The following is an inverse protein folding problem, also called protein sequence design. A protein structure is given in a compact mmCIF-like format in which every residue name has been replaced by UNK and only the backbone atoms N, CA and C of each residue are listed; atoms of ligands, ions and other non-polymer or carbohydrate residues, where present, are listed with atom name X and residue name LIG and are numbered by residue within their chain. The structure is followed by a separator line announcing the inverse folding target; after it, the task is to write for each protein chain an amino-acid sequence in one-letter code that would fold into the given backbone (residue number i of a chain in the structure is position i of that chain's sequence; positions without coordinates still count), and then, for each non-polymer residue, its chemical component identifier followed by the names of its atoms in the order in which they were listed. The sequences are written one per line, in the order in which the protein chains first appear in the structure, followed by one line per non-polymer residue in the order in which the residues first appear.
data_IF_271882380646
#
_entry.id   IF_271882380646
#
_cell.length_a   1.000
_cell.length_b   1.000
_cell.length_c   1.000
_cell.angle_alpha   90.00
_cell.angle_beta   90.00
_cell.angle_gamma   90.00
#
_symmetry.space_group_name_H-M   'P 1'
#
loop_
_entity.id
_entity.type
_entity.pdbx_description
1 polymer ?
#
# COMPACT_ATOMS: atom_id res chain seq x y z
N UNK A 1 -3.12 -33.59 85.22
CA UNK A 1 -4.40 -32.39 85.61
C UNK A 1 -4.98 -32.39 83.99
N UNK A 2 -6.48 -32.92 84.22
CA UNK A 2 -7.19 -33.16 82.97
C UNK A 2 -7.79 -31.82 82.47
N UNK A 3 -7.42 -31.23 81.42
CA UNK A 3 -7.73 -29.59 81.10
C UNK A 3 -9.35 -30.20 80.33
N UNK A 4 -10.45 -29.91 81.58
CA UNK A 4 -11.92 -29.77 80.66
C UNK A 4 -11.92 -28.50 79.71
N UNK A 5 -11.85 -28.90 78.58
CA UNK A 5 -12.31 -27.93 77.48
C UNK A 5 -13.69 -27.87 77.08
N UNK A 6 -13.81 -26.68 77.06
CA UNK A 6 -15.59 -26.40 77.16
C UNK A 6 -16.13 -26.40 75.75
N UNK A 7 -17.35 -26.84 75.95
CA UNK A 7 -18.13 -27.39 74.74
C UNK A 7 -18.00 -26.48 73.58
N UNK A 8 -18.29 -25.33 74.17
CA UNK A 8 -17.65 -24.05 72.70
C UNK A 8 -16.54 -24.30 72.28
N UNK A 9 -15.19 -24.64 73.03
CA UNK A 9 -13.72 -24.89 72.17
C UNK A 9 -13.60 -26.10 71.46
N UNK A 10 -15.15 -26.97 71.71
CA UNK A 10 -14.85 -28.17 71.23
C UNK A 10 -15.50 -28.12 69.91
N UNK A 11 -16.57 -27.23 70.18
CA UNK A 11 -17.50 -26.63 68.41
C UNK A 11 -16.39 -25.48 67.55
N UNK A 12 -15.64 -24.57 68.16
CA UNK A 12 -14.86 -24.10 67.26
C UNK A 12 -13.77 -24.85 66.66
N UNK A 13 -13.39 -25.95 67.44
CA UNK A 13 -11.97 -26.77 66.99
C UNK A 13 -12.84 -27.79 65.42
N UNK A 14 -13.89 -28.12 65.43
CA UNK A 14 -14.90 -28.56 64.52
C UNK A 14 -15.05 -27.87 62.93
N UNK A 15 -14.73 -28.13 61.69
CA UNK A 15 -14.88 -27.07 60.59
C UNK A 15 -16.17 -27.18 60.37
N UNK A 16 -16.55 -26.02 60.04
CA UNK A 16 -18.33 -26.45 59.36
C UNK A 16 -17.94 -26.61 58.05
N UNK A 17 -18.91 -27.59 57.35
CA UNK A 17 -19.08 -28.34 56.23
C UNK A 17 -20.03 -27.66 55.05
N UNK A 18 -20.04 -27.54 54.25
CA UNK A 18 -20.89 -27.47 53.42
C UNK A 18 -21.85 -28.77 53.31
N UNK A 19 -23.33 -28.61 52.87
CA UNK A 19 -24.33 -29.73 52.64
C UNK A 19 -24.31 -30.47 51.68
N UNK A 20 -23.71 -29.47 50.60
CA UNK A 20 -23.85 -29.47 49.24
C UNK A 20 -22.57 -29.95 48.53
N UNK A 21 -21.36 -30.27 49.80
CA UNK A 21 -19.94 -30.62 49.64
C UNK A 21 -19.78 -30.16 47.94
N UNK A 22 -19.09 -31.22 47.18
CA UNK A 22 -18.36 -31.27 46.19
C UNK A 22 -19.44 -30.72 44.71
N UNK A 23 -20.80 -31.06 45.09
CA UNK A 23 -21.88 -30.35 44.15
C UNK A 23 -22.15 -28.64 44.59
N UNK A 24 -21.34 -28.03 45.50
CA UNK A 24 -21.12 -26.69 45.67
C UNK A 24 -20.59 -25.81 44.71
N UNK A 25 -21.32 -25.03 44.04
CA UNK A 25 -20.07 -24.25 42.92
C UNK A 25 -19.69 -23.28 42.82
N UNK A 26 -18.39 -23.32 43.52
CA UNK A 26 -16.98 -22.93 44.17
C UNK A 26 -16.43 -22.48 42.85
N UNK A 27 -16.08 -23.34 41.40
CA UNK A 27 -15.13 -23.20 40.94
C UNK A 27 -16.05 -22.54 39.62
N UNK A 28 -16.25 -20.75 39.65
CA UNK A 28 -16.10 -20.21 38.14
C UNK A 28 -15.00 -20.56 36.88
N UNK A 29 -15.16 -20.55 36.33
CA UNK A 29 -14.09 -20.61 34.94
C UNK A 29 -13.36 -19.30 34.88
N UNK A 30 -11.92 -19.91 35.27
CA UNK A 30 -10.66 -18.44 34.70
C UNK A 30 -10.86 -18.07 33.82
N UNK A 31 -10.61 -16.54 33.97
CA UNK A 31 -10.74 -15.55 32.91
C UNK A 31 -9.99 -16.04 31.86
N UNK A 32 -10.71 -16.13 30.63
CA UNK A 32 -9.28 -16.43 29.44
C UNK A 32 -8.74 -15.01 29.08
N UNK A 33 -7.22 -14.98 28.92
CA UNK A 33 -6.39 -14.05 28.52
C UNK A 33 -6.36 -13.75 27.06
N UNK A 34 -7.16 -13.31 26.42
CA UNK A 34 -6.56 -12.93 24.82
C UNK A 34 -5.29 -11.84 24.76
N UNK A 35 -4.31 -12.79 24.24
CA UNK A 35 -3.04 -12.13 23.51
C UNK A 35 -3.64 -10.66 23.02
N UNK A 36 -2.18 -9.67 22.86
CA UNK A 36 -2.84 -8.35 21.84
C UNK A 36 -2.31 -9.26 20.79
N UNK A 37 -3.02 -8.54 19.42
CA UNK A 37 -2.83 -8.86 18.83
C UNK A 37 -2.45 -7.30 17.51
N UNK A 38 -1.00 -7.21 17.44
CA UNK A 38 -0.15 -5.70 17.04
C UNK A 38 -0.07 -6.47 15.16
N UNK A 39 -0.81 -5.37 14.46
CA UNK A 39 -0.84 -5.14 13.21
C UNK A 39 0.34 -4.07 12.88
N UNK A 40 1.02 -4.53 12.08
CA UNK A 40 2.29 -3.51 11.60
C UNK A 40 1.49 -2.45 11.22
N UNK A 41 2.75 -1.13 10.63
CA UNK A 41 1.74 -0.12 10.12
C UNK A 41 2.05 -0.53 8.98
N UNK A 42 0.94 -0.26 8.06
CA UNK A 42 0.94 0.27 6.64
C UNK A 42 2.07 1.05 6.38
N UNK A 43 2.61 0.94 5.25
CA UNK A 43 3.85 1.85 4.85
C UNK A 43 2.94 3.18 4.27
N UNK A 44 3.21 4.83 4.40
CA UNK A 44 2.46 5.15 3.48
C UNK A 44 2.22 5.71 2.25
N UNK A 45 0.90 5.17 1.95
CA UNK A 45 0.63 4.68 0.60
C UNK A 45 0.78 5.95 -0.28
N UNK A 46 0.17 7.06 0.07
CA UNK A 46 0.67 8.42 -0.75
C UNK A 46 1.72 8.48 -1.30
N UNK A 47 2.65 8.35 -0.48
CA UNK A 47 4.26 8.51 -0.31
C UNK A 47 4.79 7.76 -1.88
N UNK A 48 3.96 6.37 -1.65
CA UNK A 48 4.81 5.79 -2.90
C UNK A 48 4.11 6.05 -3.77
N UNK A 49 2.86 6.11 -4.25
CA UNK A 49 1.83 6.26 -5.26
C UNK A 49 2.20 7.52 -6.34
N UNK A 50 3.19 8.61 -5.26
CA UNK A 50 3.41 10.09 -5.67
C UNK A 50 4.44 9.85 -6.49
N UNK A 51 5.38 8.72 -6.31
CA UNK A 51 6.50 8.53 -7.09
C UNK A 51 6.40 8.12 -8.13
N UNK A 52 5.74 7.08 -7.98
CA UNK A 52 5.34 6.24 -9.25
C UNK A 52 4.57 7.11 -10.37
N UNK A 53 3.79 7.62 -9.88
CA UNK A 53 2.64 8.60 -11.01
C UNK A 53 3.84 10.17 -11.51
N UNK A 54 4.79 10.31 -10.94
CA UNK A 54 5.90 11.26 -11.52
C UNK A 54 6.73 10.86 -12.36
N UNK A 55 6.98 9.88 -12.35
CA UNK A 55 7.85 8.55 -13.14
C UNK A 55 6.53 8.69 -14.30
N UNK A 56 5.67 8.35 -14.48
CA UNK A 56 4.64 8.20 -15.71
C UNK A 56 4.44 9.05 -16.24
N UNK A 57 4.12 10.71 -15.88
CA UNK A 57 4.34 12.45 -15.88
C UNK A 57 5.37 12.52 -17.02
N UNK A 58 6.24 12.23 -16.37
CA UNK A 58 7.84 12.70 -16.92
C UNK A 58 8.05 11.87 -18.23
N UNK A 59 7.40 10.70 -18.19
CA UNK A 59 7.95 9.82 -19.52
C UNK A 59 6.67 10.09 -20.53
N UNK A 60 5.66 10.69 -20.22
CA UNK A 60 4.53 11.30 -21.12
C UNK A 60 5.40 12.11 -21.18
N UNK A 61 5.71 12.94 -20.73
CA UNK A 61 6.02 14.54 -21.31
C UNK A 61 7.11 14.24 -21.99
N UNK A 62 8.25 13.38 -21.73
CA UNK A 62 9.50 12.72 -22.76
C UNK A 62 9.00 12.31 -24.33
N UNK A 63 7.51 11.24 -23.81
CA UNK A 63 7.18 11.11 -25.37
C UNK A 63 6.46 12.02 -26.38
N UNK A 64 6.08 13.24 -25.47
CA UNK A 64 5.43 14.44 -26.30
C UNK A 64 6.38 15.42 -27.22
N UNK A 65 7.74 15.50 -26.06
CA UNK A 65 9.15 15.72 -27.26
C UNK A 65 9.64 15.16 -28.25
N UNK A 66 9.52 13.88 -28.21
CA UNK A 66 9.85 12.82 -29.18
C UNK A 66 8.96 13.10 -30.21
N UNK A 67 7.60 13.49 -29.98
CA UNK A 67 6.93 13.39 -31.11
C UNK A 67 6.90 14.38 -32.10
N UNK A 68 7.35 15.65 -31.52
CA UNK A 68 7.83 17.23 -32.50
C UNK A 68 8.60 16.91 -33.56
N UNK A 69 8.62 16.05 -34.47
CA UNK A 69 9.19 16.07 -35.84
C UNK A 69 9.15 17.31 -36.67
N UNK A 70 7.73 17.74 -36.47
CA UNK A 70 7.37 18.77 -37.47
C UNK A 70 8.22 20.16 -37.11
N UNK A 71 8.72 20.27 -35.70
CA UNK A 71 10.04 21.29 -35.90
C UNK A 71 10.96 21.33 -37.00
N UNK A 72 11.52 19.94 -37.24
CA UNK A 72 12.32 19.63 -37.85
C UNK A 72 12.07 19.77 -39.56
N UNK A 73 11.15 19.33 -39.62
CA UNK A 73 10.16 19.68 -40.97
C UNK A 73 9.61 21.17 -41.20
N UNK A 74 9.70 21.97 -40.32
CA UNK A 74 9.55 23.70 -40.47
C UNK A 74 10.71 24.14 -40.50
N UNK A 75 11.71 23.91 -39.88
CA UNK A 75 13.50 24.07 -39.89
C UNK A 75 13.60 23.91 -41.22
N UNK A 76 13.92 22.38 -42.11
CA UNK A 76 14.33 21.44 -43.50
C UNK A 76 13.50 22.79 -44.54
N UNK A 77 12.15 22.76 -44.32
CA UNK A 77 11.11 23.80 -45.18
C UNK A 77 11.56 25.42 -45.48
N UNK A 78 12.05 25.68 -44.63
CA UNK A 78 12.88 26.91 -44.08
C UNK A 78 13.43 27.68 -44.62
N UNK A 79 14.66 26.56 -44.69
CA UNK A 79 16.30 26.52 -45.01
C UNK A 79 16.47 26.14 -46.22
N UNK A 80 15.63 24.99 -46.60
CA UNK A 80 16.37 23.97 -47.68
C UNK A 80 15.41 24.13 -48.99
N UNK A 81 14.29 24.07 -48.78
CA UNK A 81 13.36 24.18 -49.72
C UNK A 81 13.20 25.40 -50.23
N UNK A 82 13.49 26.42 -49.62
CA UNK A 82 13.48 27.80 -50.44
C UNK A 82 14.56 28.21 -51.10
N UNK A 83 15.61 27.53 -50.59
CA UNK A 83 17.08 28.07 -51.42
C UNK A 83 17.43 26.61 -52.40
N UNK A 84 16.86 25.75 -52.63
CA UNK A 84 16.56 24.54 -54.10
C UNK A 84 17.56 25.12 -55.00
N UNK A 85 18.79 24.89 -55.44
CA UNK A 85 19.39 24.78 -56.86
C UNK A 85 18.30 23.67 -57.51
N UNK A 86 18.28 24.89 -58.72
CA UNK A 86 17.84 24.27 -60.55
C UNK A 86 18.11 23.16 -60.37
N UNK A 87 17.33 21.93 -60.48
CA UNK A 87 17.16 20.80 -61.10
C UNK A 87 17.16 19.45 -59.81
N UNK A 88 17.18 19.61 -58.30
CA UNK A 88 16.47 18.63 -57.58
C UNK A 88 14.98 18.96 -57.29
N UNK A 89 14.49 17.29 -58.06
CA UNK A 89 13.29 16.80 -58.34
C UNK A 89 12.79 17.03 -56.45
N UNK A 90 11.41 17.19 -56.34
CA UNK A 90 10.69 16.68 -55.13
C UNK A 90 11.00 15.63 -54.51
N UNK A 91 11.15 14.45 -55.02
CA UNK A 91 11.62 13.10 -54.06
C UNK A 91 11.99 13.30 -53.25
N UNK A 92 13.34 13.67 -52.55
CA UNK A 92 13.81 13.55 -51.60
C UNK A 92 12.97 14.39 -50.68
N UNK A 93 11.80 13.06 -50.06
CA UNK A 93 11.44 12.79 -49.03
C UNK A 93 12.45 12.10 -47.26
N UNK A 94 12.48 13.02 -46.42
CA UNK A 94 13.05 12.32 -45.55
C UNK A 94 12.22 10.89 -44.96
N UNK A 95 12.94 9.40 -44.33
CA UNK A 95 11.98 8.84 -44.18
C UNK A 95 11.81 8.93 -42.86
N UNK A 96 10.07 8.84 -43.36
CA UNK A 96 9.35 9.08 -42.19
C UNK A 96 8.27 10.23 -42.51
N UNK A 97 8.83 11.09 -43.37
CA UNK A 97 7.88 12.39 -43.84
C UNK A 97 6.49 11.89 -44.81
N UNK A 98 5.35 11.23 -44.56
CA UNK A 98 4.28 11.26 -45.37
C UNK A 98 4.14 12.29 -46.71
N UNK A 99 4.32 12.25 -47.55
CA UNK A 99 4.08 12.42 -48.84
C UNK A 99 2.68 13.50 -48.47
N UNK A 100 2.69 14.83 -48.64
CA UNK A 100 1.51 15.40 -49.06
C UNK A 100 0.79 15.08 -50.34
N UNK A 101 -0.28 14.09 -49.70
CA UNK A 101 -0.84 13.38 -51.47
C UNK A 101 -1.79 11.81 -50.82
N UNK A 102 -1.60 11.07 -50.11
CA UNK A 102 -1.83 9.75 -49.78
C UNK A 102 -2.86 10.08 -48.00
N UNK A 103 -3.93 10.93 -48.40
CA UNK A 103 -5.26 10.48 -47.74
C UNK A 103 -6.16 10.09 -48.76
#
# INVERSE_FOLDING_TARGET
MSSHMSPHELLRQTPLVNLQGPKYPDTAPSRLSLPELRLPPSAPVDDVFAVWLREIDAAIETSKTHDTSAAFDEWFSSQYATSRPPGMDATLTLPGSAAPGER
#
